data_IF_990033994811
#
_entry.id   IF_990033994811
#
_cell.length_a   1.000
_cell.length_b   1.000
_cell.length_c   1.000
_cell.angle_alpha   90.00
_cell.angle_beta   90.00
_cell.angle_gamma   90.00
#
_symmetry.space_group_name_H-M   'P 1'
#
loop_
_entity.id
_entity.type
_entity.pdbx_description
1 polymer ?
#
# COMPACT_ATOMS: atom_id res chain seq x y z
N UNK A 1 20.11 1.17 -16.46
CA UNK A 1 19.60 0.07 -15.77
C UNK A 1 20.42 -0.90 -16.01
N UNK A 2 20.62 -1.72 -16.27
CA UNK A 2 21.52 -2.88 -15.49
C UNK A 2 22.53 -2.82 -14.33
N UNK A 3 23.02 -2.05 -14.35
CA UNK A 3 23.81 -1.21 -12.84
C UNK A 3 23.38 -1.32 -11.76
N UNK A 4 21.85 -0.74 -12.18
CA UNK A 4 20.71 -0.15 -11.11
C UNK A 4 19.91 -1.61 -10.85
N UNK A 5 19.90 -2.19 -11.91
CA UNK A 5 18.85 -3.97 -11.55
C UNK A 5 20.00 -4.55 -10.44
N UNK A 6 21.12 -4.69 -10.90
CA UNK A 6 22.35 -5.04 -10.43
C UNK A 6 22.14 -4.58 -8.15
N UNK A 7 22.18 -3.01 -8.43
CA UNK A 7 22.28 -3.08 -7.48
C UNK A 7 20.98 -3.08 -6.03
N UNK A 8 19.39 -2.40 -7.24
CA UNK A 8 18.49 -3.00 -6.08
C UNK A 8 18.22 -4.90 -5.95
N UNK A 9 19.41 -5.49 -6.60
CA UNK A 9 19.48 -7.36 -6.63
C UNK A 9 20.16 -7.48 -5.04
N UNK A 10 21.32 -6.76 -4.73
CA UNK A 10 22.14 -6.72 -3.85
C UNK A 10 21.09 -6.29 -2.61
N UNK A 11 20.80 -4.97 -2.65
CA UNK A 11 19.82 -4.58 -1.67
C UNK A 11 18.92 -5.72 -1.02
N UNK A 12 18.19 -6.13 -1.97
CA UNK A 12 17.14 -7.19 -1.36
C UNK A 12 18.30 -8.64 -0.81
N UNK A 13 19.28 -9.21 -1.36
CA UNK A 13 19.91 -10.14 -0.69
C UNK A 13 20.21 -9.64 0.71
N UNK A 14 20.93 -7.83 0.77
CA UNK A 14 21.20 -7.68 2.18
C UNK A 14 20.42 -7.54 2.84
N UNK A 15 18.92 -7.20 2.70
CA UNK A 15 17.95 -6.98 3.45
C UNK A 15 17.20 -8.40 4.21
N UNK A 16 16.95 -9.31 2.95
CA UNK A 16 16.60 -11.00 3.45
C UNK A 16 18.00 -11.32 4.37
N UNK A 17 18.90 -11.15 4.06
CA UNK A 17 20.22 -11.23 5.06
C UNK A 17 20.02 -11.18 6.61
N UNK A 18 19.57 -9.41 6.29
CA UNK A 18 19.64 -8.82 7.70
C UNK A 18 17.90 -9.06 8.30
N UNK A 19 16.95 -9.59 7.85
CA UNK A 19 15.81 -9.93 8.89
C UNK A 19 15.48 -11.01 8.67
N UNK A 20 16.49 -12.26 8.30
CA UNK A 20 16.43 -13.57 8.29
C UNK A 20 14.34 -13.77 7.45
N UNK A 21 14.68 -15.19 7.49
CA UNK A 21 13.57 -16.44 6.58
C UNK A 21 12.01 -15.39 7.53
N UNK A 22 11.78 -15.24 8.64
CA UNK A 22 10.47 -15.38 9.20
C UNK A 22 9.56 -13.81 8.74
N UNK A 23 10.29 -12.88 8.23
CA UNK A 23 9.56 -11.53 8.20
C UNK A 23 9.42 -11.47 6.70
N UNK A 24 7.95 -11.14 6.34
CA UNK A 24 7.33 -10.97 4.98
C UNK A 24 8.29 -9.70 4.49
N UNK A 25 8.37 -9.55 2.97
CA UNK A 25 9.01 -8.09 2.68
C UNK A 25 8.07 -7.68 1.27
N UNK A 26 7.93 -6.63 1.55
CA UNK A 26 6.95 -6.08 0.51
C UNK A 26 7.99 -4.90 -0.25
N UNK A 27 7.78 -4.68 -1.41
CA UNK A 27 8.40 -3.61 -2.01
C UNK A 27 7.49 -2.85 -3.03
N UNK A 28 7.42 -1.91 -2.72
CA UNK A 28 6.86 -0.76 -3.60
C UNK A 28 7.92 0.23 -5.08
N UNK A 29 7.11 0.18 -6.00
CA UNK A 29 7.65 0.16 -6.98
C UNK A 29 7.17 2.07 -7.46
N UNK A 30 5.88 2.54 -7.21
CA UNK A 30 5.20 3.54 -7.08
C UNK A 30 5.10 3.94 -8.56
N UNK A 31 4.95 3.16 -9.56
CA UNK A 31 4.89 3.08 -10.95
C UNK A 31 6.43 3.50 -11.67
N UNK A 32 7.33 3.67 -10.52
CA UNK A 32 8.54 4.44 -11.37
C UNK A 32 8.93 3.37 -12.70
N UNK A 33 9.27 2.08 -12.61
CA UNK A 33 9.75 1.70 -13.38
C UNK A 33 9.40 2.13 -15.57
N UNK A 34 10.47 2.81 -16.09
CA UNK A 34 10.00 3.16 -17.19
C UNK A 34 9.56 2.64 -18.47
N UNK A 35 8.71 1.52 -18.05
CA UNK A 35 8.37 0.72 -19.16
C UNK A 35 7.72 -1.21 -18.35
N UNK A 36 7.15 -1.36 -18.63
CA UNK A 36 6.90 -3.09 -18.26
C UNK A 36 8.08 -4.05 -18.06
N UNK A 37 9.05 -4.31 -19.27
CA UNK A 37 10.28 -4.18 -19.29
C UNK A 37 11.28 -4.06 -18.22
N UNK A 38 11.12 -2.68 -17.69
CA UNK A 38 12.15 -2.45 -16.83
C UNK A 38 11.37 -2.95 -15.03
N UNK A 39 10.32 -2.89 -15.49
CA UNK A 39 9.81 -3.41 -14.26
C UNK A 39 9.60 -4.75 -14.05
N UNK A 40 9.30 -5.72 -15.26
CA UNK A 40 9.74 -7.54 -14.81
C UNK A 40 11.38 -7.65 -14.32
N UNK A 41 12.91 -6.56 -14.87
CA UNK A 41 14.07 -6.73 -14.80
C UNK A 41 14.36 -6.70 -13.25
N UNK A 42 13.69 -5.71 -12.65
CA UNK A 42 13.44 -5.23 -11.31
C UNK A 42 13.20 -6.45 -10.28
N UNK A 43 11.81 -7.15 -10.86
CA UNK A 43 10.84 -7.86 -10.08
C UNK A 43 11.43 -9.20 -9.91
N UNK A 44 12.57 -10.07 -11.34
CA UNK A 44 13.10 -10.95 -11.65
C UNK A 44 14.76 -10.85 -10.69
N UNK A 45 15.36 -9.09 -10.22
CA UNK A 45 15.96 -9.02 -9.29
C UNK A 45 15.68 -9.31 -7.70
N UNK A 46 14.97 -8.95 -7.44
CA UNK A 46 14.25 -8.88 -6.10
C UNK A 46 13.45 -10.29 -5.88
N UNK A 47 13.51 -11.03 -6.81
CA UNK A 47 12.36 -12.42 -6.64
C UNK A 47 13.55 -13.32 -5.57
N UNK A 48 14.62 -13.58 -5.81
CA UNK A 48 15.33 -14.24 -4.89
C UNK A 48 15.19 -13.54 -2.88
N UNK A 49 14.71 -12.66 -2.82
CA UNK A 49 14.51 -12.19 -1.60
C UNK A 49 13.33 -12.80 -1.32
N UNK A 50 12.37 -13.46 -1.98
CA UNK A 50 10.48 -13.66 -1.84
C UNK A 50 9.93 -13.10 -1.13
N UNK A 51 9.88 -11.58 -1.66
CA UNK A 51 8.93 -10.52 -1.41
C UNK A 51 7.10 -11.45 -1.34
N UNK A 52 6.53 -10.99 -0.90
CA UNK A 52 5.34 -11.15 -0.34
C UNK A 52 4.55 -10.40 -1.64
N UNK A 53 4.54 -9.74 -2.03
CA UNK A 53 4.23 -8.84 -3.55
C UNK A 53 5.23 -7.40 -3.87
N UNK A 54 5.24 -7.50 -5.02
CA UNK A 54 5.46 -5.89 -5.64
C UNK A 54 4.14 -4.97 -5.69
N UNK A 55 4.40 -3.75 -5.73
CA UNK A 55 3.33 -2.62 -5.52
C UNK A 55 3.12 -1.76 -6.56
N UNK A 56 2.73 -1.43 -7.07
CA UNK A 56 2.37 -0.45 -8.37
C UNK A 56 3.77 -0.57 -9.13
N UNK A 57 4.28 -2.11 -10.10
CA UNK A 57 5.17 -2.24 -10.89
C UNK A 57 5.01 -1.06 -11.88
N UNK A 58 3.68 -1.04 -12.19
CA UNK A 58 3.64 0.30 -13.50
C UNK A 58 2.57 1.11 -12.96
N UNK A 59 2.29 2.38 -13.28
CA UNK A 59 1.07 3.37 -13.03
C UNK A 59 -0.01 1.86 -12.98
N UNK A 60 -1.08 2.56 -12.39
CA UNK A 60 -1.99 1.56 -11.73
C UNK A 60 -3.41 1.69 -13.16
N UNK A 61 -3.06 2.96 -13.85
CA UNK A 61 -4.58 3.55 -14.70
C UNK A 61 -4.61 2.82 -15.90
N UNK A 62 -3.50 2.02 -16.64
CA UNK A 62 -4.08 0.92 -17.15
C UNK A 62 -3.63 -0.54 -17.17
N UNK A 63 -5.15 -1.21 -17.03
CA UNK A 63 -5.07 -2.70 -16.75
C UNK A 63 -4.75 -3.89 -17.65
N UNK A 64 -4.17 -3.64 -18.89
CA UNK A 64 -3.71 -3.79 -19.84
C UNK A 64 -2.19 -4.06 -19.45
N UNK A 65 -1.53 -2.76 -18.99
CA UNK A 65 0.04 -2.77 -18.76
C UNK A 65 0.40 -3.58 -17.26
N UNK A 66 -0.85 -3.52 -16.12
CA UNK A 66 -0.58 -4.50 -15.27
C UNK A 66 -0.74 -6.24 -15.68
N UNK A 67 -2.07 -5.97 -16.37
CA UNK A 67 -1.93 -7.93 -16.69
C UNK A 67 -0.46 -8.27 -17.60
N UNK A 68 0.39 -7.47 -18.23
CA UNK A 68 1.04 -7.91 -19.07
C UNK A 68 2.17 -7.91 -17.75
N UNK A 69 2.52 -6.74 -17.23
CA UNK A 69 3.39 -7.83 -15.58
C UNK A 69 2.62 -8.74 -15.30
N UNK A 70 1.49 -9.11 -14.68
CA UNK A 70 0.98 -9.83 -13.62
C UNK A 70 1.45 -11.06 -14.32
N UNK A 71 1.16 -11.62 -15.82
CA UNK A 71 1.10 -12.74 -16.06
C UNK A 71 2.66 -13.12 -16.45
N UNK A 72 3.83 -12.45 -16.43
CA UNK A 72 5.10 -12.86 -16.12
C UNK A 72 6.10 -12.62 -15.14
N UNK A 73 4.80 -12.08 -14.08
CA UNK A 73 5.91 -12.05 -12.89
C UNK A 73 5.91 -13.37 -11.90
N UNK A 74 6.86 -13.90 -11.34
CA UNK A 74 7.11 -14.79 -10.67
C UNK A 74 6.71 -14.44 -8.85
N UNK A 75 6.37 -13.08 -8.48
CA UNK A 75 5.73 -12.28 -7.14
C UNK A 75 4.63 -12.34 -7.33
N UNK A 76 3.60 -12.38 -6.67
CA UNK A 76 2.44 -11.29 -6.59
C UNK A 76 2.57 -10.16 -6.74
N UNK A 77 1.81 -9.59 -7.48
CA UNK A 77 1.31 -8.17 -7.93
C UNK A 77 0.02 -7.35 -7.01
N UNK A 78 0.39 -6.17 -6.49
CA UNK A 78 -0.33 -6.04 -5.62
C UNK A 78 -0.50 -4.36 -5.62
N UNK A 79 -1.69 -3.21 -6.05
CA UNK A 79 -2.06 -2.24 -6.48
C UNK A 79 -3.52 -2.01 -6.16
N UNK A 80 -3.40 -0.67 -5.88
CA UNK A 80 -5.18 0.24 -5.99
C UNK A 80 -4.74 1.83 -4.65
N UNK A 81 -3.54 2.06 -4.87
CA UNK A 81 -3.69 3.40 -3.77
C UNK A 81 -4.05 4.51 -4.32
N UNK A 82 -3.99 4.63 -5.53
CA UNK A 82 -4.41 5.52 -6.81
C UNK A 82 -5.78 5.35 -6.94
N UNK A 83 -6.10 4.72 -6.57
CA UNK A 83 -7.79 4.24 -7.53
C UNK A 83 -8.75 4.85 -6.32
N UNK A 84 -9.76 5.09 -7.17
CA UNK A 84 -10.73 6.44 -6.20
C UNK A 84 -11.75 5.76 -6.15
N UNK A 85 -12.24 4.45 -6.65
CA UNK A 85 -13.42 3.75 -6.75
C UNK A 85 -13.72 2.71 -7.32
N UNK A 86 -14.72 1.94 -7.22
CA UNK A 86 -15.05 0.47 -7.35
C UNK A 86 -15.07 0.06 -8.86
N UNK A 87 -15.57 1.11 -10.06
CA UNK A 87 -15.26 1.06 -11.19
C UNK A 87 -13.91 1.29 -11.98
N UNK A 88 -12.99 1.88 -11.66
CA UNK A 88 -11.48 1.72 -11.50
C UNK A 88 -10.56 0.49 -11.43
N UNK A 89 -10.94 -0.57 -10.12
CA UNK A 89 -10.59 -1.57 -10.16
C UNK A 89 -11.67 -2.35 -10.77
N UNK A 90 -12.73 -2.52 -11.14
CA UNK A 90 -13.50 -3.22 -12.06
C UNK A 90 -12.61 -3.85 -13.43
N UNK A 91 -11.99 -3.29 -13.93
CA UNK A 91 -11.53 -3.89 -14.85
C UNK A 91 -9.91 -4.88 -14.79
N UNK A 92 -9.23 -4.61 -13.58
CA UNK A 92 -8.28 -5.23 -13.04
C UNK A 92 -8.71 -6.18 -12.42
N UNK A 93 -10.24 -6.25 -12.05
CA UNK A 93 -10.96 -7.72 -11.39
C UNK A 93 -10.98 -8.77 -13.09
N UNK A 94 -11.87 -8.14 -13.04
CA UNK A 94 -11.88 -8.52 -14.73
C UNK A 94 -11.07 -8.97 -15.85
N UNK A 95 -9.76 -8.65 -15.60
CA UNK A 95 -8.80 -9.17 -16.19
C UNK A 95 -7.53 -9.65 -15.65
N UNK A 96 -8.21 -10.40 -14.17
CA UNK A 96 -6.72 -11.09 -13.25
C UNK A 96 -5.78 -9.90 -13.19
N UNK A 97 -5.68 -8.82 -13.48
CA UNK A 97 -4.56 -7.88 -13.61
C UNK A 97 -3.55 -7.73 -12.37
N UNK A 98 -3.92 -8.19 -11.36
CA UNK A 98 -3.36 -8.23 -10.04
C UNK A 98 -3.75 -9.16 -8.94
N UNK A 99 -2.86 -9.15 -8.13
CA UNK A 99 -3.17 -10.51 -7.24
C UNK A 99 -3.39 -9.99 -5.71
N UNK A 100 -3.09 -8.52 -5.43
CA UNK A 100 -3.70 -8.18 -4.25
C UNK A 100 -4.14 -6.20 -4.11
N UNK A 101 -5.35 -6.46 -3.69
CA UNK A 101 -5.81 -5.12 -4.25
C UNK A 101 -5.67 -3.81 -3.11
N UNK A 102 -5.35 -2.85 -3.12
CA UNK A 102 -5.15 -1.83 -2.33
C UNK A 102 -5.72 -0.59 -1.94
N UNK A 103 -7.00 -0.83 -2.23
CA UNK A 103 -8.20 0.69 -1.60
C UNK A 103 -7.75 1.18 -0.52
N UNK A 104 -7.59 2.38 -0.92
CA UNK A 104 -7.30 3.33 0.40
C UNK A 104 -8.74 3.59 0.83
N UNK A 105 -9.34 3.90 1.49
CA UNK A 105 -10.39 3.61 3.02
C UNK A 105 -10.87 5.06 2.39
N UNK A 106 -9.53 5.97 2.54
CA UNK A 106 -10.21 7.60 2.79
C UNK A 106 -10.51 8.07 1.39
N UNK A 107 -9.78 7.20 0.21
CA UNK A 107 -9.80 8.09 -1.02
C UNK A 107 -11.51 7.05 -1.70
N UNK A 108 -11.68 6.02 -1.36
CA UNK A 108 -12.71 5.55 -2.01
C UNK A 108 -13.70 5.36 -1.73
N UNK A 109 -14.07 6.60 -0.78
CA UNK A 109 -15.23 7.01 -0.32
C UNK A 109 -15.75 6.34 1.12
N UNK A 110 -15.24 5.70 1.87
CA UNK A 110 -15.16 5.12 2.99
C UNK A 110 -15.85 3.48 2.76
N UNK A 111 -15.66 3.26 4.68
CA UNK A 111 -15.87 1.48 4.58
C UNK A 111 -17.04 1.06 3.71
N UNK A 112 -17.84 1.74 3.18
CA UNK A 112 -19.35 1.24 2.71
C UNK A 112 -18.62 1.04 1.29
N UNK A 113 -17.62 1.57 0.70
CA UNK A 113 -17.44 1.65 -0.72
C UNK A 113 -16.48 0.81 -1.04
N UNK A 114 -15.54 0.32 0.11
CA UNK A 114 -14.45 0.07 0.13
C UNK A 114 -14.81 -1.43 0.68
N UNK A 115 -16.00 -2.29 1.36
CA UNK A 115 -16.38 -3.15 1.43
C UNK A 115 -16.88 -3.98 -0.20
N UNK A 116 -17.65 -2.66 -0.91
CA UNK A 116 -17.72 -3.75 -2.41
C UNK A 116 -16.81 -3.83 -3.15
N UNK A 117 -15.71 -3.43 -3.20
CA UNK A 117 -14.83 -3.32 -3.97
C UNK A 117 -14.03 -4.61 -3.00
N UNK A 118 -13.50 -4.83 -2.03
CA UNK A 118 -13.32 -6.03 -1.25
C UNK A 118 -14.39 -7.25 -1.79
N UNK A 119 -15.39 -6.96 -1.66
CA UNK A 119 -16.51 -8.53 -2.36
C UNK A 119 -16.18 -8.97 -3.77
N UNK A 120 -15.88 -7.81 -4.64
CA UNK A 120 -15.51 -7.83 -5.78
C UNK A 120 -14.22 -9.15 -5.77
N UNK A 121 -13.22 -8.30 -5.36
CA UNK A 121 -11.84 -8.78 -5.16
C UNK A 121 -12.32 -10.57 -4.66
N UNK A 122 -12.90 -10.53 -3.83
CA UNK A 122 -12.83 -11.67 -3.44
C UNK A 122 -13.75 -13.24 -4.32
N UNK A 123 -14.45 -12.47 -4.61
CA UNK A 123 -15.37 -13.08 -6.36
C UNK A 123 -13.94 -12.99 -7.43
N UNK A 124 -13.05 -12.24 -7.57
CA UNK A 124 -12.16 -12.03 -8.50
C UNK A 124 -10.91 -13.42 -7.88
N UNK A 125 -11.52 -13.82 -6.92
CA UNK A 125 -10.04 -14.39 -6.41
C UNK A 125 -8.71 -13.71 -5.95
N UNK A 126 -8.55 -11.82 -5.33
CA UNK A 126 -7.78 -11.31 -5.25
C UNK A 126 -8.24 -11.05 -3.78
N UNK A 127 -6.69 -10.99 -3.13
CA UNK A 127 -6.69 -10.78 -1.69
C UNK A 127 -6.81 -9.12 -1.69
N UNK A 128 -7.00 -8.53 -0.32
CA UNK A 128 -7.27 -7.30 -0.30
C UNK A 128 -5.94 -6.66 0.92
N UNK A 129 -5.09 -5.45 0.76
CA UNK A 129 -4.05 -5.07 1.55
C UNK A 129 -4.29 -3.56 1.83
N UNK A 130 -5.41 -2.84 2.52
CA UNK A 130 -5.73 -1.66 2.34
C UNK A 130 -4.50 -0.81 2.54
N UNK A 131 -4.22 0.29 1.84
CA UNK A 131 -3.61 1.08 1.40
C UNK A 131 -3.80 2.63 2.46
N UNK A 132 -3.14 2.87 3.57
CA UNK A 132 -3.15 3.11 4.93
C UNK A 132 -1.69 4.42 5.61
N UNK A 133 -1.30 5.24 4.80
CA UNK A 133 -0.29 6.31 4.85
C UNK A 133 -0.78 7.42 5.94
N UNK A 134 -2.03 6.84 6.76
CA UNK A 134 -2.84 8.17 7.16
C UNK A 134 -3.00 8.18 8.65
N UNK A 135 -3.88 9.05 9.29
CA UNK A 135 -3.59 9.32 10.91
C UNK A 135 -4.49 8.23 11.03
N UNK A 136 -4.28 8.30 12.81
CA UNK A 136 -4.79 7.27 13.53
C UNK A 136 -6.22 6.85 13.28
N UNK A 137 -7.07 7.79 13.04
CA UNK A 137 -8.48 7.48 13.01
C UNK A 137 -8.73 6.37 11.88
N UNK A 138 -7.94 6.60 10.58
CA UNK A 138 -7.79 5.77 9.29
C UNK A 138 -7.34 4.48 9.44
N UNK A 139 -6.64 4.45 9.92
CA UNK A 139 -6.31 3.49 10.89
C UNK A 139 -6.70 2.44 11.86
N UNK A 140 -7.68 2.93 12.61
CA UNK A 140 -8.39 2.17 13.18
C UNK A 140 -9.77 1.49 12.52
N UNK A 141 -10.24 2.54 11.45
CA UNK A 141 -11.38 2.31 10.39
C UNK A 141 -10.62 1.12 9.49
N UNK A 142 -9.39 1.25 9.19
CA UNK A 142 -9.16 0.18 8.62
C UNK A 142 -8.56 -1.70 9.33
N UNK A 143 -8.36 -0.96 10.04
CA UNK A 143 -8.51 -2.62 11.24
C UNK A 143 -9.87 -2.97 11.86
N UNK A 144 -11.04 -2.17 11.77
CA UNK A 144 -12.17 -2.67 11.81
C UNK A 144 -12.47 -3.08 10.60
N UNK A 145 -12.18 -2.69 9.86
CA UNK A 145 -12.21 -3.37 8.22
C UNK A 145 -11.79 -4.77 7.51
N UNK A 146 -10.63 -4.84 8.04
CA UNK A 146 -9.52 -6.24 8.28
C UNK A 146 -10.28 -7.21 8.82
N UNK A 147 -10.42 -6.60 10.12
CA UNK A 147 -11.32 -8.14 10.47
C UNK A 147 -12.72 -8.31 9.99
N UNK A 148 -13.45 -7.35 9.47
CA UNK A 148 -14.23 -7.79 8.54
C UNK A 148 -14.27 -8.32 7.20
N UNK A 149 -13.09 -8.62 7.03
CA UNK A 149 -12.93 -8.92 5.32
C UNK A 149 -12.10 -10.14 5.27
N UNK A 150 -13.02 -11.62 4.30
CA UNK A 150 -12.02 -12.80 4.68
C UNK A 150 -11.07 -12.64 3.89
N UNK A 151 -11.05 -12.09 3.50
CA UNK A 151 -9.53 -12.47 1.57
C UNK A 151 -8.81 -10.96 1.87
N UNK A 152 -8.69 -10.50 3.78
CA UNK A 152 -7.44 -9.87 3.85
C UNK A 152 -6.12 -10.38 3.48
N UNK A 153 -5.21 -9.62 3.64
CA UNK A 153 -4.20 -10.26 3.36
C UNK A 153 -2.78 -9.17 4.28
N UNK A 154 -2.91 -8.26 4.65
CA UNK A 154 -1.92 -7.39 5.73
C UNK A 154 -2.66 -6.17 5.46
N UNK A 155 -2.16 -5.38 6.55
CA UNK A 155 -2.71 -3.93 6.52
C UNK A 155 -1.12 -3.52 6.44
N UNK A 156 -1.26 -2.22 5.69
CA UNK A 156 -0.24 -1.09 5.71
C UNK A 156 -0.58 -0.19 7.24
N UNK A 157 0.15 0.98 8.27
CA UNK A 157 -0.06 1.67 9.23
C UNK A 157 1.26 2.35 9.21
N UNK A 158 1.38 3.78 8.96
CA UNK A 158 2.23 4.38 9.20
C UNK A 158 2.19 5.19 10.48
N UNK A 159 3.05 4.73 11.47
CA UNK A 159 2.71 5.06 13.00
C UNK A 159 3.63 6.44 13.14
N UNK A 160 3.54 7.66 13.57
CA UNK A 160 4.38 8.48 14.62
C UNK A 160 4.67 8.87 13.01
N UNK A 161 4.21 9.93 12.19
CA UNK A 161 4.22 10.25 11.21
C UNK A 161 4.47 11.81 11.54
N UNK A 162 3.80 12.12 13.23
CA UNK A 162 4.05 13.40 13.88
C UNK A 162 4.45 12.75 15.18
N UNK A 163 5.11 14.12 16.09
CA UNK A 163 5.33 13.71 17.56
C UNK A 163 4.00 13.88 17.87
N UNK A 164 3.10 13.99 18.12
CA UNK A 164 1.70 14.45 18.85
C UNK A 164 0.48 13.27 18.10
N UNK A 165 1.21 12.16 17.51
CA UNK A 165 0.27 11.31 16.26
C UNK A 165 -0.38 10.03 17.20
N UNK A 166 0.05 9.87 19.02
CA UNK A 166 -0.92 9.59 19.53
C UNK A 166 -1.25 10.44 21.01
N UNK A 167 -1.16 11.70 21.03
CA UNK A 167 -1.90 12.56 21.62
C UNK A 167 -3.16 12.89 21.07
N UNK A 168 -3.54 13.26 19.47
CA UNK A 168 -4.45 13.66 18.77
C UNK A 168 -5.52 12.69 19.05
N UNK A 169 -5.63 11.65 19.12
CA UNK A 169 -6.49 10.49 19.44
C UNK A 169 -6.08 9.41 20.68
N UNK A 170 -6.55 9.58 22.00
CA UNK A 170 -5.79 8.93 22.38
C UNK A 170 -6.31 7.69 22.24
N UNK A 171 -5.14 6.79 22.73
CA UNK A 171 -4.84 5.32 22.61
C UNK A 171 -5.12 4.59 21.79
N UNK A 172 -4.68 4.63 20.41
CA UNK A 172 -5.82 3.96 19.53
C UNK A 172 -5.61 2.18 18.82
N UNK A 173 -4.78 2.08 19.38
CA UNK A 173 -4.22 0.39 18.92
C UNK A 173 -2.72 0.25 18.94
N UNK A 174 -2.78 -0.83 19.94
CA UNK A 174 -1.35 -1.17 20.81
C UNK A 174 -0.97 -2.64 19.52
N UNK A 175 0.51 -2.44 19.58
CA UNK A 175 1.04 -3.77 18.22
C UNK A 175 1.32 -4.67 19.56
N UNK A 176 0.64 -6.25 19.71
CA UNK A 176 1.14 -7.18 20.65
C UNK A 176 1.86 -8.31 19.79
N UNK A 177 2.74 -8.55 19.43
CA UNK A 177 3.35 -9.84 18.93
C UNK A 177 3.00 -9.60 17.24
N UNK A 178 3.89 -8.25 16.92
CA UNK A 178 3.10 -7.74 15.41
C UNK A 178 1.88 -7.73 14.83
N UNK A 179 1.05 -7.97 15.74
CA UNK A 179 -0.01 -7.53 14.92
C UNK A 179 -0.88 -6.58 16.04
N UNK A 180 -1.57 -5.71 15.04
CA UNK A 180 -2.63 -4.11 16.10
C UNK A 180 -3.47 -5.24 16.65
N UNK A 181 -3.97 -4.42 17.34
CA UNK A 181 -5.06 -4.43 18.82
C UNK A 181 -6.22 -3.69 18.34
N UNK A 182 -7.58 -4.36 17.89
CA UNK A 182 -8.80 -3.16 17.15
C UNK A 182 -9.17 -2.83 18.74
N UNK A 183 -9.68 -1.89 18.96
CA UNK A 183 -10.70 -1.54 19.71
C UNK A 183 -12.30 -1.85 19.83
N UNK A 184 -12.41 -2.16 21.28
CA UNK A 184 -13.76 -3.05 21.45
C UNK A 184 -14.95 -2.23 22.05
N UNK A 185 -14.36 -0.51 22.22
CA UNK A 185 -15.32 0.31 22.49
C UNK A 185 -16.15 0.39 21.20
N UNK A 186 -17.61 0.97 21.51
CA UNK A 186 -18.85 0.76 20.53
C UNK A 186 -18.47 2.20 19.16
N UNK A 187 -18.97 1.62 17.69
CA UNK A 187 -18.29 2.52 17.02
C UNK A 187 -16.56 2.47 16.33
N UNK A 188 -16.36 3.28 16.32
CA UNK A 188 -14.52 3.10 15.92
C UNK A 188 -13.90 2.61 16.80
N UNK A 189 -14.64 2.99 18.44
CA UNK A 189 -13.93 2.86 19.53
C UNK A 189 -12.80 3.82 19.90
N UNK A 190 -12.94 5.33 19.54
CA UNK A 190 -11.91 6.18 19.37
C UNK A 190 -12.36 7.28 19.47
N UNK A 191 -12.04 9.13 19.95
CA UNK A 191 -12.02 9.41 19.93
C UNK A 191 -11.11 10.88 19.86
N UNK A 192 -11.56 11.96 19.02
CA UNK A 192 -10.42 13.16 18.44
C UNK A 192 -10.01 13.80 19.54
N UNK A 193 -8.88 14.14 20.95
CA UNK A 193 -8.69 15.45 21.30
C UNK A 193 -8.62 16.38 20.82
N UNK A 194 -9.79 17.38 20.29
CA UNK A 194 -9.70 18.68 19.44
C UNK A 194 -8.75 19.74 20.26
N UNK A 195 -8.62 19.50 21.33
CA UNK A 195 -7.09 20.67 22.14
C UNK A 195 -5.91 20.53 21.59
N UNK A 196 -6.03 19.24 21.17
CA UNK A 196 -4.48 18.92 20.78
C UNK A 196 -4.70 18.83 19.31
N UNK A 197 -5.27 19.06 18.76
CA UNK A 197 -5.53 19.00 16.89
C UNK A 197 -5.52 20.82 16.81
N UNK A 198 -6.14 21.11 18.02
CA UNK A 198 -6.50 23.09 17.61
C UNK A 198 -5.09 23.64 17.71
N UNK A 199 -3.99 22.69 18.68
CA UNK A 199 -2.82 23.40 19.19
C UNK A 199 -1.41 23.05 17.25
N UNK A 200 -2.42 22.42 15.93
CA UNK A 200 -1.62 21.78 15.60
C UNK A 200 -2.34 22.41 14.34
N UNK A 201 -2.26 23.56 13.60
CA UNK A 201 -3.07 24.50 12.73
C UNK A 201 -2.28 23.85 11.77
N UNK A 202 -3.16 23.50 10.60
CA UNK A 202 -2.95 23.24 9.39
C UNK A 202 -1.59 24.20 9.09
N UNK A 203 -1.01 23.26 8.22
CA UNK A 203 0.64 24.10 7.65
C UNK A 203 0.87 23.39 6.17
N UNK A 204 1.08 24.41 5.54
CA UNK A 204 0.94 23.81 3.85
C UNK A 204 2.37 22.54 3.67
N UNK A 205 1.76 21.52 3.49
CA UNK A 205 3.02 20.54 2.84
C UNK A 205 3.70 20.51 1.81
N UNK A 206 4.78 19.74 1.79
CA UNK A 206 5.42 19.57 0.46
C UNK A 206 5.26 19.02 -0.10
N UNK A 207 4.78 19.41 -1.61
CA UNK A 207 4.28 18.70 -2.27
C UNK A 207 5.41 18.20 -3.04
N UNK A 208 5.87 16.38 -2.07
CA UNK A 208 6.83 15.62 -2.98
C UNK A 208 6.66 15.71 -4.38
N UNK A 209 5.67 15.33 -5.11
CA UNK A 209 5.10 15.27 -6.41
C UNK A 209 5.88 16.56 -7.28
N UNK A 210 6.02 17.86 -6.78
CA UNK A 210 6.80 19.02 -7.50
C UNK A 210 8.33 18.50 -7.77
N UNK A 211 9.29 17.79 -7.15
CA UNK A 211 10.27 17.33 -6.83
C UNK A 211 10.99 15.92 -7.76
N UNK A 212 9.69 15.63 -8.41
CA UNK A 212 10.21 14.21 -8.82
C UNK A 212 10.48 14.52 -10.39
N UNK A 213 12.08 14.59 -10.05
CA UNK A 213 12.93 15.00 -11.16
C UNK A 213 14.54 14.01 -10.96
N UNK A 214 14.47 13.41 -12.11
CA UNK A 214 15.88 12.82 -12.13
C UNK A 214 17.24 13.69 -12.24
N UNK A 215 18.61 13.47 -12.19
CA UNK A 215 19.66 13.88 -12.10
C UNK A 215 19.81 14.35 -13.75
N UNK A 216 19.37 14.03 -14.88
CA UNK A 216 19.69 14.58 -15.81
C UNK A 216 18.11 15.61 -15.90
N UNK A 217 17.55 15.85 -15.50
CA UNK A 217 16.48 16.70 -15.24
C UNK A 217 15.07 16.15 -16.00
N UNK A 218 15.28 14.68 -16.35
CA UNK A 218 13.63 14.18 -16.69
C UNK A 218 12.84 14.52 -15.47
N UNK A 219 11.15 15.06 -15.63
CA UNK A 219 10.22 15.31 -14.99
C UNK A 219 9.75 13.79 -14.94
N UNK A 220 9.22 12.73 -14.22
CA UNK A 220 8.97 12.01 -13.47
C UNK A 220 7.84 11.68 -12.53
N UNK A 221 7.11 10.67 -12.80
CA UNK A 221 5.81 10.22 -11.58
C UNK A 221 6.13 10.13 -10.31
N UNK A 222 6.04 10.70 -9.40
CA UNK A 222 6.44 10.56 -8.13
C UNK A 222 5.99 8.67 -7.34
#
# INVERSE_FOLDING_TARGET
HVRSVDHVARLMQGLRAAVGDDIEIMVDFHGRPASVAAALDYIRAIEPGRPLFVEEPVPPTDPELMLAVTRQSHVAIATGERLIGRTEFEPLFRLHALHIAQPDIAHTGGLSETRKIAAAAETAGVGIAPHNPLGPLAGVAALHFDIATPNFVIQEEMTGSVPWYTEVAETVIRMVDGAWQIPEAPGLGVEVDEKVAARHPFKQEIYHATHAVLDDGTIVDW
#
